data_IF_296090750280
#
_entry.id   IF_296090750280
#
_cell.length_a   1.000
_cell.length_b   1.000
_cell.length_c   1.000
_cell.angle_alpha   90.00
_cell.angle_beta   90.00
_cell.angle_gamma   90.00
#
_symmetry.space_group_name_H-M   'P 1'
#
loop_
_entity.id
_entity.type
_entity.pdbx_description
1 polymer ?
#
# COMPACT_ATOMS: atom_id res chain seq x y z
N UNK A 1 -0.73 7.42 -30.92
CA UNK A 1 -2.42 6.81 -30.41
C UNK A 1 -1.24 5.62 -29.74
N UNK A 2 -0.96 4.77 -31.10
CA UNK A 2 -0.28 3.50 -29.92
C UNK A 2 0.57 3.63 -28.72
N UNK A 3 1.37 4.42 -28.80
CA UNK A 3 2.08 4.74 -27.56
C UNK A 3 1.48 5.21 -26.29
N UNK A 4 0.63 5.99 -26.58
CA UNK A 4 0.26 6.66 -25.09
C UNK A 4 -1.31 5.50 -24.76
N UNK A 5 -1.06 4.44 -25.52
CA UNK A 5 -2.02 3.20 -24.87
C UNK A 5 -0.99 2.24 -23.95
N UNK A 6 0.28 2.44 -25.02
CA UNK A 6 1.66 1.30 -24.40
C UNK A 6 1.87 1.96 -22.54
N UNK A 7 1.93 3.31 -22.85
CA UNK A 7 2.56 3.79 -21.94
C UNK A 7 0.99 3.50 -20.32
N UNK A 8 -0.02 4.02 -20.97
CA UNK A 8 -1.43 3.37 -20.21
C UNK A 8 -1.42 1.95 -19.32
N UNK A 9 -0.72 1.09 -20.63
CA UNK A 9 -0.74 -0.47 -19.62
C UNK A 9 0.44 -0.59 -19.25
N UNK A 10 1.52 0.41 -19.18
CA UNK A 10 2.26 -0.09 -18.35
C UNK A 10 1.86 0.53 -16.76
N UNK A 11 1.47 2.00 -16.50
CA UNK A 11 0.79 2.38 -15.75
C UNK A 11 -0.43 1.21 -15.06
N UNK A 12 -1.33 0.42 -15.65
CA UNK A 12 -1.88 -0.37 -14.87
C UNK A 12 -1.52 -1.56 -14.64
N UNK A 13 -0.20 -2.35 -15.34
CA UNK A 13 0.66 -3.64 -14.60
C UNK A 13 1.39 -2.89 -13.58
N UNK A 14 1.88 -1.63 -13.51
CA UNK A 14 2.68 -1.60 -12.52
C UNK A 14 1.75 -1.57 -11.06
N UNK A 15 0.51 -0.34 -11.12
CA UNK A 15 -0.36 -0.61 -10.41
C UNK A 15 -0.93 -2.09 -9.42
N UNK A 16 -0.76 -2.84 -10.79
CA UNK A 16 -1.47 -4.11 -10.34
C UNK A 16 -0.74 -4.73 -9.27
N UNK A 17 0.42 -4.61 -9.80
CA UNK A 17 1.77 -5.57 -9.24
C UNK A 17 1.97 -4.52 -7.46
N UNK A 18 1.94 -3.14 -7.71
CA UNK A 18 2.30 -2.12 -6.16
C UNK A 18 0.93 -2.44 -5.49
N UNK A 19 0.07 -2.76 -5.85
CA UNK A 19 -1.37 -1.92 -5.12
C UNK A 19 -1.56 -3.43 -4.42
N UNK A 20 -1.71 -4.75 -5.18
CA UNK A 20 -2.03 -6.21 -5.00
C UNK A 20 -1.02 -6.69 -3.86
N UNK A 21 0.57 -6.18 -3.89
CA UNK A 21 1.40 -6.67 -3.00
C UNK A 21 1.26 -6.14 -1.34
N UNK A 22 0.97 -4.45 -2.23
CA UNK A 22 0.51 -3.56 -0.43
C UNK A 22 -0.52 -3.69 -0.04
N UNK A 23 -1.98 -4.41 -0.44
CA UNK A 23 -3.23 -5.01 0.00
C UNK A 23 -2.48 -6.41 0.90
N UNK A 24 -2.23 -7.16 0.00
CA UNK A 24 -1.89 -8.36 0.38
C UNK A 24 -0.97 -8.14 1.90
N UNK A 25 0.11 -7.13 2.12
CA UNK A 25 1.14 -7.41 2.96
C UNK A 25 0.57 -6.65 4.30
N UNK A 26 -0.76 -5.46 3.67
CA UNK A 26 -1.44 -4.99 4.81
C UNK A 26 -2.34 -5.95 6.00
N UNK A 27 -3.24 -6.84 4.91
CA UNK A 27 -4.09 -7.89 5.34
C UNK A 27 -3.21 -8.69 6.19
N UNK A 28 -2.52 -9.05 5.89
CA UNK A 28 -1.12 -9.83 6.60
C UNK A 28 -1.20 -9.32 8.12
N UNK A 29 -0.70 -8.19 7.77
CA UNK A 29 0.02 -7.69 8.83
C UNK A 29 -1.24 -7.23 9.98
N UNK A 30 -2.01 -7.20 9.60
CA UNK A 30 -3.66 -6.75 10.08
C UNK A 30 -4.13 -8.09 10.96
N UNK A 31 -3.84 -9.22 10.40
CA UNK A 31 -4.10 -10.77 10.43
C UNK A 31 -3.04 -11.12 11.89
N UNK A 32 -1.89 -10.58 11.29
CA UNK A 32 -0.73 -11.05 12.45
C UNK A 32 -1.13 -10.14 14.16
N UNK A 33 -1.29 -8.77 13.76
CA UNK A 33 -1.41 -8.15 14.59
C UNK A 33 -2.88 -8.46 15.60
N UNK A 34 -3.80 -8.73 15.05
CA UNK A 34 -5.17 -9.67 15.54
C UNK A 34 -4.80 -10.36 16.57
N UNK A 35 -4.15 -11.75 15.81
CA UNK A 35 -3.21 -12.71 16.32
C UNK A 35 -2.72 -12.31 17.73
N UNK A 36 -2.19 -11.52 17.78
CA UNK A 36 -1.15 -10.68 19.27
C UNK A 36 -1.82 -11.58 20.41
N UNK A 37 -2.85 -11.27 20.13
CA UNK A 37 -3.86 -11.53 21.68
C UNK A 37 -4.32 -13.04 21.96
N UNK A 38 -4.69 -13.60 20.78
CA UNK A 38 -5.24 -15.02 21.12
C UNK A 38 -4.21 -16.35 21.00
N UNK A 39 -3.17 -15.73 20.43
CA UNK A 39 -1.71 -16.82 19.57
C UNK A 39 -0.82 -16.16 20.32
N UNK A 40 -0.74 -15.51 21.21
CA UNK A 40 0.97 -14.62 22.38
C UNK A 40 1.91 -16.07 22.20
N UNK A 41 1.49 -17.19 22.56
CA UNK A 41 2.25 -18.48 23.06
C UNK A 41 2.83 -19.23 21.98
N UNK A 42 2.33 -19.15 20.94
CA UNK A 42 2.77 -19.51 19.66
C UNK A 42 3.68 -18.68 19.16
N UNK A 43 3.59 -17.53 18.96
CA UNK A 43 4.29 -16.36 18.21
C UNK A 43 5.78 -16.19 19.43
N UNK A 44 5.26 -16.56 20.97
CA UNK A 44 6.95 -16.21 21.86
C UNK A 44 7.94 -17.50 21.35
N UNK A 45 7.48 -18.64 20.65
CA UNK A 45 8.20 -20.05 20.24
C UNK A 45 8.90 -19.31 19.27
N UNK A 46 8.64 -18.43 18.44
CA UNK A 46 9.38 -18.28 17.45
C UNK A 46 9.49 -16.33 17.16
N UNK A 47 9.62 -15.75 18.83
CA UNK A 47 9.48 -14.40 19.42
C UNK A 47 10.41 -13.22 17.61
N UNK A 48 11.40 -13.74 17.56
CA UNK A 48 12.42 -12.86 16.69
C UNK A 48 12.00 -12.98 15.16
N UNK A 49 11.80 -13.94 14.72
CA UNK A 49 11.14 -14.09 13.25
C UNK A 49 9.69 -13.61 13.21
N UNK A 50 8.81 -13.51 14.53
CA UNK A 50 7.38 -12.64 14.03
C UNK A 50 7.43 -10.90 14.24
N UNK A 51 8.33 -10.69 14.92
CA UNK A 51 9.03 -9.39 15.33
C UNK A 51 9.76 -8.92 14.32
N UNK A 52 10.64 -9.48 13.47
CA UNK A 52 11.19 -9.12 11.77
C UNK A 52 10.10 -9.14 10.81
N UNK A 53 9.40 -10.36 11.11
CA UNK A 53 8.03 -10.13 9.72
C UNK A 53 7.24 -9.07 9.83
N UNK A 54 6.68 -8.66 11.22
CA UNK A 54 6.08 -7.27 11.37
C UNK A 54 6.38 -5.88 10.93
N UNK A 55 7.59 -6.00 11.38
CA UNK A 55 8.51 -4.79 10.69
C UNK A 55 9.16 -4.46 9.57
N UNK A 56 9.03 -5.47 8.78
CA UNK A 56 8.95 -5.80 7.33
C UNK A 56 8.02 -5.46 6.46
N UNK A 57 6.72 -6.08 7.30
CA UNK A 57 5.37 -5.64 6.55
C UNK A 57 5.26 -4.19 6.46
N UNK A 58 5.37 -3.50 8.02
CA UNK A 58 4.97 -2.06 8.57
C UNK A 58 5.73 -1.07 7.67
N UNK A 59 6.93 -1.70 6.79
CA UNK A 59 7.69 -1.44 6.13
C UNK A 59 7.53 -0.92 4.68
N UNK A 60 7.61 -1.99 4.18
CA UNK A 60 6.58 -2.20 3.25
C UNK A 60 5.55 -1.36 2.54
N UNK A 61 4.61 -1.87 3.55
CA UNK A 61 3.30 -1.07 3.47
C UNK A 61 3.71 1.11 2.83
N UNK A 62 4.64 1.50 4.34
CA UNK A 62 4.81 2.67 4.28
C UNK A 62 5.46 2.81 3.37
N UNK A 63 6.50 2.63 2.58
CA UNK A 63 7.22 2.66 1.50
C UNK A 63 6.09 2.80 0.36
N UNK A 64 5.50 1.33 0.23
CA UNK A 64 4.26 1.34 -1.13
C UNK A 64 3.51 2.55 -1.46
N UNK A 65 2.67 2.47 -0.12
CA UNK A 65 2.00 4.04 -0.13
C UNK A 65 2.80 5.15 -0.50
N UNK A 66 3.96 5.46 0.10
CA UNK A 66 4.49 6.82 -0.14
C UNK A 66 4.65 6.96 -1.53
N UNK A 67 5.25 6.23 -2.01
CA UNK A 67 5.36 5.87 -3.67
C UNK A 67 4.31 5.95 -4.36
N UNK A 68 3.36 5.46 -3.90
CA UNK A 68 1.80 5.54 -4.94
C UNK A 68 1.34 7.33 -4.71
N UNK A 69 1.92 7.59 -3.92
CA UNK A 69 0.85 9.17 -3.48
C UNK A 69 1.76 10.29 -3.70
N UNK A 70 3.22 9.70 -3.72
CA UNK A 70 4.40 11.08 -3.63
C UNK A 70 3.95 11.77 -4.75
N UNK A 71 3.64 13.41 -4.51
CA UNK A 71 3.77 14.06 -5.10
C UNK A 71 5.14 15.01 -4.52
N UNK A 72 5.63 14.89 -6.11
CA UNK A 72 7.19 15.77 -5.99
C UNK A 72 7.53 16.61 -6.85
N UNK A 73 7.35 17.79 -7.10
CA UNK A 73 8.17 18.99 -7.72
C UNK A 73 9.51 19.12 -7.59
N UNK A 74 10.99 18.44 -7.23
CA UNK A 74 11.89 18.08 -7.54
C UNK A 74 12.43 17.20 -7.08
N UNK A 75 13.39 16.63 -7.44
CA UNK A 75 14.07 15.77 -7.76
C UNK A 75 13.64 14.12 -7.98
N UNK A 76 14.85 13.25 -8.73
CA UNK A 76 14.06 12.15 -8.67
C UNK A 76 13.76 10.78 -7.90
N UNK A 77 12.26 10.88 -7.50
CA UNK A 77 11.69 9.76 -7.30
C UNK A 77 10.70 9.61 -7.68
N UNK A 78 10.44 7.63 -7.82
CA UNK A 78 8.87 7.29 -8.28
C UNK A 78 8.72 8.21 -9.85
N UNK A 79 9.01 7.28 -10.97
CA UNK A 79 8.13 7.71 -12.12
C UNK A 79 6.48 7.50 -12.38
N UNK A 80 6.37 6.40 -11.52
CA UNK A 80 4.82 6.03 -11.29
C UNK A 80 4.51 6.28 -10.41
N UNK A 81 3.46 7.06 -10.59
CA UNK A 81 2.39 7.26 -8.96
C UNK A 81 0.81 7.69 -9.92
N UNK A 82 -0.02 7.82 -8.66
CA UNK A 82 -1.21 8.01 -9.11
C UNK A 82 -1.57 9.54 -9.43
N UNK A 83 -0.90 10.11 -9.32
CA UNK A 83 -1.21 12.02 -9.60
C UNK A 83 -0.30 11.83 -10.73
N UNK A 84 0.78 11.48 -11.25
CA UNK A 84 0.97 11.17 -13.10
C UNK A 84 0.28 10.53 -13.67
N UNK A 85 -0.05 9.83 -12.83
CA UNK A 85 -1.17 8.74 -13.93
C UNK A 85 -2.28 9.79 -14.14
N UNK A 86 -3.00 10.10 -13.15
CA UNK A 86 -4.17 10.89 -13.36
C UNK A 86 -3.94 12.27 -14.53
N UNK A 87 -2.64 13.27 -14.46
CA UNK A 87 -2.22 13.87 -15.00
C UNK A 87 -1.85 13.35 -16.80
N UNK A 88 -1.00 12.44 -16.83
CA UNK A 88 -0.77 11.68 -17.92
C UNK A 88 -2.59 11.48 -18.68
N UNK A 89 -3.21 10.93 -18.05
CA UNK A 89 -4.49 10.54 -18.37
C UNK A 89 -5.62 12.05 -19.04
N UNK A 90 -5.12 13.07 -18.45
CA UNK A 90 -6.18 14.26 -18.16
C UNK A 90 -5.10 14.43 -20.08
N UNK A 91 -3.66 14.67 -19.91
CA UNK A 91 -2.93 15.36 -21.06
C UNK A 91 -3.15 14.23 -22.85
N UNK A 92 -3.78 12.78 -22.05
CA UNK A 92 -3.31 11.98 -23.08
C UNK A 92 -5.28 11.28 -23.43
N UNK A 93 -5.92 11.55 -22.58
CA UNK A 93 -7.41 11.37 -22.80
C UNK A 93 -7.90 10.66 -24.08
N UNK A 94 -8.37 11.37 -25.31
CA UNK A 94 -8.50 11.53 -26.74
C UNK A 94 -7.76 10.23 -27.42
N UNK A 95 -6.04 9.89 -26.94
CA UNK A 95 -5.67 8.78 -27.45
C UNK A 95 -5.44 7.71 -26.68
N UNK A 96 -5.80 7.62 -25.58
CA UNK A 96 -6.53 6.16 -24.17
C UNK A 96 -7.78 5.71 -24.40
N UNK A 97 -8.52 6.07 -24.34
CA UNK A 97 -9.86 6.23 -24.14
C UNK A 97 -11.00 6.24 -25.47
N UNK A 98 -11.60 4.79 -25.92
CA UNK A 98 -12.60 4.72 -27.40
C UNK A 98 -13.49 5.92 -26.81
N UNK A 99 -14.13 6.55 -25.71
CA UNK A 99 -14.75 7.96 -25.21
C UNK A 99 -13.96 8.56 -24.49
N UNK A 100 -13.89 10.14 -25.19
CA UNK A 100 -13.12 11.30 -24.68
C UNK A 100 -13.90 10.99 -22.66
N UNK A 101 -13.32 11.18 -21.62
CA UNK A 101 -13.53 11.23 -20.52
C UNK A 101 -13.83 12.42 -20.25
N UNK A 102 -15.18 12.64 -19.38
CA UNK A 102 -15.52 13.98 -18.90
C UNK A 102 -14.07 14.43 -17.82
N UNK A 103 -13.31 16.10 -18.34
CA UNK A 103 -12.50 16.36 -16.95
C UNK A 103 -12.60 16.33 -15.98
N UNK A 104 -14.16 16.10 -15.57
CA UNK A 104 -14.52 16.69 -13.68
C UNK A 104 -14.35 15.09 -13.56
N UNK A 105 -14.16 13.88 -13.94
CA UNK A 105 -14.11 12.64 -13.36
C UNK A 105 -12.62 12.29 -12.96
N UNK A 106 -11.79 12.77 -13.54
CA UNK A 106 -10.37 13.00 -13.29
C UNK A 106 -9.95 14.24 -12.35
N UNK A 107 -10.79 15.32 -12.54
CA UNK A 107 -10.24 16.08 -10.80
C UNK A 107 -11.02 15.92 -9.80
N UNK A 108 -12.04 14.79 -9.77
CA UNK A 108 -13.12 14.37 -8.55
C UNK A 108 -11.65 13.48 -8.05
N UNK A 109 -10.89 12.36 -8.61
CA UNK A 109 -9.64 11.86 -8.35
C UNK A 109 -8.92 12.60 -7.39
N UNK A 110 -8.62 13.66 -8.59
CA UNK A 110 -7.28 14.24 -7.85
C UNK A 110 -7.70 14.86 -6.63
N UNK A 111 -8.84 15.27 -6.68
CA UNK A 111 -9.31 15.74 -5.19
C UNK A 111 -9.56 14.71 -3.76
N UNK A 112 -9.99 13.75 -4.16
CA UNK A 112 -9.70 12.56 -3.18
C UNK A 112 -8.77 11.73 -2.75
N UNK A 113 -7.41 12.45 -3.64
CA UNK A 113 -6.03 12.23 -3.09
C UNK A 113 -5.49 13.12 -2.43
N UNK A 114 -6.35 14.86 -2.60
CA UNK A 114 -5.82 15.92 -2.33
C UNK A 114 -6.52 16.10 -0.89
N UNK A 115 -7.45 15.26 -0.49
CA UNK A 115 -8.13 15.26 1.16
C UNK A 115 -7.32 14.28 1.56
N UNK A 116 -6.39 13.43 1.81
CA UNK A 116 -5.62 12.79 2.16
C UNK A 116 -4.41 13.53 2.71
N UNK A 117 -4.04 14.34 2.26
CA UNK A 117 -2.88 15.36 1.88
C UNK A 117 -2.54 15.12 3.63
N UNK A 118 -2.94 15.81 4.32
CA UNK A 118 -2.57 15.45 5.79
C UNK A 118 -2.33 14.02 6.81
N UNK A 119 -2.92 13.06 5.95
CA UNK A 119 -2.31 11.52 6.45
C UNK A 119 -1.27 11.10 5.69
N UNK A 120 -0.92 11.16 4.25
CA UNK A 120 -0.17 11.04 3.62
C UNK A 120 1.23 11.78 4.01
N UNK A 121 1.09 13.32 4.44
CA UNK A 121 2.50 13.77 5.29
C UNK A 121 2.48 12.72 6.51
N UNK A 122 1.64 12.69 7.53
CA UNK A 122 2.48 12.14 8.60
C UNK A 122 2.89 10.60 8.08
N UNK A 123 2.55 9.92 7.24
CA UNK A 123 3.30 8.85 6.71
C UNK A 123 4.59 8.94 6.16
N UNK A 124 4.50 10.29 4.84
CA UNK A 124 6.26 10.73 4.77
C UNK A 124 6.96 10.65 6.22
N UNK A 125 6.41 11.18 6.85
CA UNK A 125 7.25 11.89 8.08
C UNK A 125 7.69 10.74 8.85
N UNK A 126 6.54 9.21 9.22
CA UNK A 126 6.98 8.00 9.21
C UNK A 126 8.37 7.48 8.15
N UNK A 127 8.18 7.56 7.03
CA UNK A 127 9.34 7.19 5.99
C UNK A 127 10.58 7.73 6.63
N UNK A 128 10.27 8.79 6.41
CA UNK A 128 11.87 9.67 6.21
C UNK A 128 12.55 9.80 7.54
N UNK A 129 11.46 9.06 9.19
CA UNK A 129 12.48 8.95 9.93
C UNK A 129 12.44 7.44 10.37
N UNK A 130 11.27 6.80 10.18
CA UNK A 130 11.45 5.47 10.29
C UNK A 130 12.64 4.95 9.56
N UNK A 131 12.53 4.99 8.09
CA UNK A 131 13.83 4.39 7.07
C UNK A 131 15.08 5.31 6.32
N UNK A 132 14.84 6.64 7.00
CA UNK A 132 16.31 7.13 7.05
C UNK A 132 16.97 7.35 7.61
N UNK A 133 16.59 7.10 8.73
CA UNK A 133 17.77 6.72 9.73
C UNK A 133 17.52 5.24 10.51
N UNK A 134 18.10 4.36 9.68
CA UNK A 134 18.97 2.93 10.65
C UNK A 134 19.76 3.18 11.55
N UNK A 135 19.37 4.75 12.10
CA UNK A 135 20.47 4.80 13.21
C UNK A 135 19.91 3.66 14.25
N UNK A 136 20.48 2.79 14.98
CA UNK A 136 20.72 1.86 16.13
C UNK A 136 19.47 2.41 17.28
N UNK A 137 19.41 3.56 17.71
CA UNK A 137 18.66 4.55 18.43
C UNK A 137 17.27 4.22 18.55
N UNK A 138 16.65 4.07 17.03
CA UNK A 138 15.06 4.02 16.39
C UNK A 138 14.43 2.74 16.33
N UNK A 139 15.42 1.49 16.18
CA UNK A 139 14.78 0.90 15.98
C UNK A 139 14.59 -0.24 17.06
N UNK A 140 14.89 0.41 18.48
CA UNK A 140 14.75 0.08 19.87
C UNK A 140 13.33 0.93 20.05
N UNK A 141 12.89 2.04 19.47
CA UNK A 141 12.16 3.14 20.04
C UNK A 141 10.87 2.84 19.22
N UNK A 142 10.47 2.29 18.31
CA UNK A 142 8.65 1.98 17.74
C UNK A 142 7.47 2.81 18.48
N UNK A 143 8.01 2.28 19.78
CA UNK A 143 6.73 2.92 20.79
C UNK A 143 6.75 4.26 20.46
N UNK A 144 7.88 4.88 20.95
CA UNK A 144 7.99 6.57 20.57
C UNK A 144 7.77 6.90 18.91
N UNK A 145 8.17 6.70 18.18
CA UNK A 145 7.05 6.92 16.79
C UNK A 145 5.73 6.92 16.89
N UNK A 146 4.91 5.67 17.32
CA UNK A 146 3.89 5.67 17.45
C UNK A 146 3.10 6.59 18.30
N UNK A 147 3.74 6.68 18.99
CA UNK A 147 3.08 8.30 20.09
C UNK A 147 3.08 9.46 19.38
N UNK A 148 4.45 9.59 19.09
CA UNK A 148 4.51 11.22 18.50
C UNK A 148 3.54 11.44 17.04
N UNK A 149 3.62 10.29 16.63
CA UNK A 149 2.76 10.33 15.09
C UNK A 149 2.14 9.08 14.80
N UNK A 150 0.83 8.69 15.40
CA UNK A 150 -0.33 7.48 15.65
C UNK A 150 -0.37 7.22 14.11
N UNK A 151 0.01 6.43 13.48
CA UNK A 151 -0.42 6.09 12.39
C UNK A 151 -1.67 4.73 12.72
N UNK A 152 -3.10 5.54 12.26
CA UNK A 152 -4.26 4.88 12.01
C UNK A 152 -4.12 3.27 11.12
N UNK A 153 -4.62 2.68 11.60
CA UNK A 153 -4.64 1.27 10.49
C UNK A 153 -5.78 1.46 9.19
N UNK A 154 -6.59 2.21 9.89
CA UNK A 154 -7.88 2.39 8.93
C UNK A 154 -7.70 3.97 8.22
N UNK A 155 -6.69 4.60 8.46
CA UNK A 155 -6.14 5.40 7.49
C UNK A 155 -5.46 4.81 6.02
N UNK A 156 -4.76 4.17 6.47
CA UNK A 156 -3.75 2.75 5.65
C UNK A 156 -4.68 2.64 4.46
N UNK A 157 -5.49 1.48 5.31
CA UNK A 157 -6.62 1.05 4.61
C UNK A 157 -7.35 1.61 3.34
N UNK A 158 -7.87 3.33 3.80
CA UNK A 158 -8.17 4.25 3.23
C UNK A 158 -7.71 4.45 2.10
N UNK A 159 -6.19 4.86 2.35
CA UNK A 159 -5.50 4.88 1.12
C UNK A 159 -5.42 3.74 0.38
N UNK A 160 -5.32 2.90 0.48
CA UNK A 160 -5.48 1.59 0.13
C UNK A 160 -6.63 1.18 -1.05
N UNK A 161 -7.78 1.82 -0.65
CA UNK A 161 -9.14 1.55 -1.17
C UNK A 161 -9.10 3.16 -1.88
N UNK A 162 -8.63 3.92 -1.83
CA UNK A 162 -8.49 4.70 -3.05
C UNK A 162 -7.51 4.43 -4.02
N UNK A 163 -6.65 3.78 -3.93
CA UNK A 163 -5.55 3.29 -4.88
C UNK A 163 -6.19 2.21 -6.00
N UNK A 164 -7.27 1.40 -5.63
CA UNK A 164 -7.62 0.25 -6.09
C UNK A 164 -9.10 1.15 -7.03
N UNK A 165 -9.48 1.74 -6.19
CA UNK A 165 -10.83 2.31 -6.73
C UNK A 165 -10.14 3.62 -7.47
N UNK A 166 -9.31 4.06 -7.88
CA UNK A 166 -8.45 4.41 -9.19
C UNK A 166 -8.59 4.25 -9.80
N UNK A 167 -7.21 3.30 -9.75
CA UNK A 167 -7.21 2.38 -10.78
C UNK A 167 -8.67 1.13 -11.49
N UNK A 168 -8.62 0.82 -10.60
CA UNK A 168 -10.42 0.26 -11.64
C UNK A 168 -11.05 1.09 -12.28
N UNK A 169 -11.14 2.37 -11.40
CA UNK A 169 -12.15 3.14 -12.31
C UNK A 169 -11.40 3.32 -13.99
N UNK A 170 -10.06 4.01 -14.14
CA UNK A 170 -9.76 3.78 -15.30
C UNK A 170 -9.57 2.39 -15.83
N UNK A 171 -9.20 1.40 -15.65
CA UNK A 171 -9.33 0.21 -16.56
C UNK A 171 -10.32 -0.05 -16.92
N UNK A 172 -11.59 -0.13 -15.85
CA UNK A 172 -12.80 -0.27 -16.64
C UNK A 172 -13.40 0.81 -17.61
N UNK A 173 -13.27 2.14 -17.83
CA UNK A 173 -13.06 2.96 -19.07
C UNK A 173 -12.31 2.78 -20.06
N UNK A 174 -11.13 1.93 -20.03
CA UNK A 174 -10.31 1.73 -21.22
C UNK A 174 -10.71 0.37 -21.70
N UNK A 175 -10.81 -0.83 -20.59
CA UNK A 175 -11.20 -2.07 -21.69
C UNK A 175 -12.23 -2.59 -20.97
N UNK A 176 -13.24 -2.16 -20.44
CA UNK A 176 -14.23 -2.83 -19.92
C UNK A 176 -14.45 -3.59 -18.32
N UNK A 177 -12.62 -3.79 -18.28
CA UNK A 177 -12.42 -4.58 -16.99
C UNK A 177 -11.82 -4.37 -16.02
N UNK A 178 -11.54 -5.22 -14.43
CA UNK A 178 -11.79 -4.88 -13.18
C UNK A 178 -10.19 -5.56 -13.12
N UNK A 179 -9.16 -5.01 -12.23
CA UNK A 179 -8.15 -5.72 -11.86
C UNK A 179 -8.46 -6.19 -10.07
N UNK A 180 -8.48 -7.43 -10.09
CA UNK A 180 -8.66 -8.31 -8.32
C UNK A 180 -7.35 -7.69 -7.75
N UNK A 181 -7.40 -7.34 -6.90
CA UNK A 181 -6.30 -7.12 -5.65
C UNK A 181 -6.33 -7.77 -4.34
N UNK A 182 -7.12 -8.54 -4.13
CA UNK A 182 -7.46 -9.40 -3.39
C UNK A 182 -6.59 -11.04 -3.61
N UNK A 183 -5.64 -11.34 -2.48
CA UNK A 183 -4.92 -12.82 -2.82
C UNK A 183 -5.47 -13.89 -1.84
N UNK A 184 -5.75 -14.30 -2.01
CA UNK A 184 -6.60 -15.72 -1.32
C UNK A 184 -5.79 -16.38 -0.06
N UNK A 185 -4.37 -15.73 0.16
CA UNK A 185 -3.79 -16.71 1.09
C UNK A 185 -3.28 -16.41 2.05
N UNK A 186 -3.89 -14.92 2.21
CA UNK A 186 -3.74 -14.30 3.92
C UNK A 186 -3.15 -15.26 4.99
N UNK A 187 -4.57 -16.07 4.61
CA UNK A 187 -4.37 -16.79 5.94
C UNK A 187 -3.41 -18.48 5.89
N UNK A 188 -3.01 -18.08 5.09
CA UNK A 188 -1.77 -19.31 5.29
C UNK A 188 -0.91 -19.53 6.65
N UNK A 189 -0.54 -18.23 6.94
CA UNK A 189 -0.11 -18.19 8.30
C UNK A 189 -0.74 -18.80 9.20
N UNK A 190 -1.85 -19.22 9.60
CA UNK A 190 -3.13 -19.81 10.25
C UNK A 190 -2.38 -21.69 10.18
N UNK A 191 -1.84 -22.41 9.28
CA UNK A 191 -1.13 -23.44 8.95
C UNK A 191 0.23 -23.22 9.82
N UNK A 192 0.91 -22.05 9.81
CA UNK A 192 1.66 -21.74 10.86
C UNK A 192 1.76 -22.06 12.19
N UNK A 193 0.69 -21.07 12.80
CA UNK A 193 0.19 -21.20 13.81
C UNK A 193 -0.87 -22.54 14.67
N UNK A 194 -1.28 -23.31 13.85
CA UNK A 194 -1.52 -24.60 13.96
C UNK A 194 -0.30 -25.81 14.03
N UNK A 195 0.50 -25.29 13.66
CA UNK A 195 1.50 -25.88 13.89
C UNK A 195 2.26 -25.86 15.17
N UNK A 196 2.54 -24.57 15.38
CA UNK A 196 3.29 -24.34 16.58
C UNK A 196 2.28 -24.72 17.55
N UNK A 197 1.01 -24.42 17.61
CA UNK A 197 0.35 -24.78 18.54
C UNK A 197 0.48 -26.37 19.09
N UNK A 198 0.61 -27.49 17.92
CA UNK A 198 0.84 -29.11 18.43
C UNK A 198 2.19 -29.11 18.79
N UNK A 199 3.20 -28.10 18.17
CA UNK A 199 4.56 -28.39 19.29
C UNK A 199 4.27 -27.96 21.08
N UNK A 200 3.75 -26.50 21.46
CA UNK A 200 2.77 -26.43 22.39
C UNK A 200 2.19 -27.42 23.24
N UNK A 201 1.66 -28.47 23.06
CA UNK A 201 0.60 -29.65 23.45
C UNK A 201 1.99 -30.81 23.52
N UNK A 202 2.83 -30.56 23.05
CA UNK A 202 3.77 -32.32 23.01
C UNK A 202 4.99 -31.62 24.19
N UNK A 203 5.27 -30.54 24.15
CA UNK A 203 6.00 -29.83 25.38
C UNK A 203 5.98 -29.81 26.12
#
# INVERSE_FOLDING_TARGET
MKESRKKFEKYLMKFETDITNLNSCFQLFEHLNKSLSSRRKEMEIAKCFFTIILNSLLTNIIITICRLYENYDGKKRSEINLNRFLNFIEQNNKMIFPKSIKYKIINEDKEKIKKQETTLEKIFVWRDKYLAHTDNKYLLNFTQLSEDNPINFDELQSLIEIAKETVNKYCKLYKNDFIIFDIVNVYDIDNIFYSLTKELKNS
#
